data_IF_760725614192
#
_entry.id   IF_760725614192
#
_cell.length_a   1.000
_cell.length_b   1.000
_cell.length_c   1.000
_cell.angle_alpha   90.00
_cell.angle_beta   90.00
_cell.angle_gamma   90.00
#
_symmetry.space_group_name_H-M   'P 1'
#
loop_
_entity.id
_entity.type
_entity.pdbx_description
1 polymer ?
#
# COMPACT_ATOMS: atom_id res chain seq x y z
N UNK A 1 -26.83 -40.58 -7.74
CA UNK A 1 -25.70 -39.46 -7.18
C UNK A 1 -24.70 -39.06 -7.98
N UNK A 2 -24.75 -38.14 -9.25
CA UNK A 2 -24.07 -37.80 -10.15
C UNK A 2 -23.59 -36.87 -10.45
N UNK A 3 -22.92 -36.39 -9.44
CA UNK A 3 -22.28 -34.97 -8.95
C UNK A 3 -20.65 -34.84 -9.55
N UNK A 4 -20.34 -35.43 -9.94
CA UNK A 4 -18.83 -35.60 -10.04
C UNK A 4 -18.06 -36.00 -11.56
N UNK A 5 -19.36 -35.99 -12.42
CA UNK A 5 -18.53 -36.51 -14.09
C UNK A 5 -18.71 -35.35 -14.72
N UNK A 6 -19.11 -34.04 -13.94
CA UNK A 6 -19.59 -33.35 -15.00
C UNK A 6 -18.31 -31.80 -14.93
N UNK A 7 -17.23 -32.24 -14.01
CA UNK A 7 -16.31 -30.84 -13.52
C UNK A 7 -15.38 -31.01 -14.76
N UNK A 8 -15.74 -29.40 -15.28
CA UNK A 8 -15.07 -29.13 -16.42
C UNK A 8 -13.83 -28.62 -15.57
N UNK A 9 -12.28 -29.12 -15.52
CA UNK A 9 -11.34 -28.57 -14.79
C UNK A 9 -10.61 -27.93 -16.29
N UNK A 10 -9.84 -26.96 -16.58
CA UNK A 10 -9.78 -26.10 -17.36
C UNK A 10 -7.59 -26.60 -17.24
N UNK A 11 -7.84 -27.75 -17.90
CA UNK A 11 -6.46 -28.33 -17.75
C UNK A 11 -5.13 -27.47 -18.87
N UNK A 12 -4.26 -27.31 -18.41
CA UNK A 12 -3.27 -25.87 -19.40
C UNK A 12 -2.55 -26.71 -20.07
N UNK A 13 -1.56 -27.00 -21.03
CA UNK A 13 -0.92 -28.04 -21.77
C UNK A 13 0.58 -28.35 -21.29
N UNK A 14 0.19 -29.59 -21.41
CA UNK A 14 1.26 -30.48 -20.81
C UNK A 14 2.61 -29.77 -20.07
N UNK A 15 3.17 -29.08 -21.36
CA UNK A 15 4.64 -28.17 -20.86
C UNK A 15 4.59 -27.13 -19.78
N UNK A 16 2.94 -26.38 -19.85
CA UNK A 16 2.91 -25.88 -18.22
C UNK A 16 2.34 -26.45 -17.18
N UNK A 17 1.73 -27.85 -17.55
CA UNK A 17 1.71 -28.54 -16.41
C UNK A 17 3.11 -29.32 -15.80
N UNK A 18 3.84 -29.82 -16.55
CA UNK A 18 4.94 -29.72 -15.90
C UNK A 18 6.03 -28.77 -15.19
N UNK A 19 6.00 -27.43 -15.88
CA UNK A 19 6.75 -26.50 -15.34
C UNK A 19 6.18 -26.40 -14.10
N UNK A 20 4.81 -26.08 -13.83
CA UNK A 20 3.68 -25.96 -12.96
C UNK A 20 4.62 -26.92 -11.78
N UNK A 21 4.70 -28.17 -11.93
CA UNK A 21 4.65 -29.36 -10.95
C UNK A 21 5.93 -29.31 -10.49
N UNK A 22 7.04 -29.16 -11.37
CA UNK A 22 8.90 -28.74 -11.05
C UNK A 22 8.52 -27.30 -9.99
N UNK A 23 8.18 -26.74 -10.42
CA UNK A 23 8.03 -25.09 -9.21
C UNK A 23 7.09 -25.65 -7.71
N UNK A 24 6.60 -26.54 -8.23
CA UNK A 24 5.47 -26.58 -6.54
C UNK A 24 6.44 -27.31 -5.65
N UNK A 25 7.09 -28.95 -6.40
CA UNK A 25 8.23 -29.46 -5.87
C UNK A 25 9.42 -28.93 -5.16
N UNK A 26 9.81 -27.65 -6.04
CA UNK A 26 10.72 -27.39 -5.26
C UNK A 26 10.67 -26.19 -4.57
N UNK A 27 9.76 -25.77 -4.37
CA UNK A 27 8.97 -24.61 -3.30
C UNK A 27 8.32 -25.54 -1.99
N UNK A 28 7.90 -26.58 -2.44
CA UNK A 28 7.93 -27.84 -0.99
C UNK A 28 9.09 -28.21 -0.77
N UNK A 29 10.18 -28.62 -1.27
CA UNK A 29 11.40 -28.52 -0.29
C UNK A 29 12.02 -27.71 0.09
N UNK A 30 11.88 -26.59 -0.23
CA UNK A 30 12.00 -25.25 0.23
C UNK A 30 11.41 -25.35 1.75
N UNK A 31 10.17 -25.49 1.58
CA UNK A 31 9.31 -25.14 2.67
C UNK A 31 9.57 -26.16 4.10
N UNK A 32 9.70 -27.70 3.71
CA UNK A 32 10.43 -28.45 4.45
C UNK A 32 11.55 -28.78 5.01
N UNK A 33 12.21 -27.55 4.56
CA UNK A 33 13.82 -27.08 5.00
C UNK A 33 13.20 -26.08 6.25
N UNK A 34 12.63 -25.33 5.66
CA UNK A 34 12.48 -23.69 6.89
C UNK A 34 11.66 -24.61 7.91
N UNK A 35 10.63 -25.27 7.50
CA UNK A 35 9.92 -26.17 8.63
C UNK A 35 11.27 -26.75 9.73
N UNK A 36 12.04 -27.00 9.01
CA UNK A 36 13.17 -27.97 10.07
C UNK A 36 13.77 -27.00 10.62
N UNK A 37 14.42 -26.06 9.99
CA UNK A 37 15.03 -24.70 10.98
C UNK A 37 14.29 -24.17 12.00
N UNK A 38 12.88 -23.81 11.63
CA UNK A 38 11.59 -23.54 12.79
C UNK A 38 11.92 -24.48 13.60
N UNK A 39 12.14 -25.31 14.09
CA UNK A 39 12.19 -26.78 14.78
C UNK A 39 13.12 -26.78 15.38
N UNK A 40 14.75 -26.52 14.57
CA UNK A 40 15.75 -26.28 15.38
C UNK A 40 15.76 -25.06 16.31
N UNK A 41 15.07 -24.12 16.48
CA UNK A 41 14.88 -22.95 17.03
C UNK A 41 14.19 -22.71 18.41
N UNK A 42 13.54 -23.89 18.44
CA UNK A 42 12.73 -23.89 19.55
C UNK A 42 13.63 -25.20 20.17
N UNK A 43 13.72 -25.97 19.85
CA UNK A 43 14.89 -27.47 20.37
C UNK A 43 16.38 -26.46 21.17
N UNK A 44 16.58 -25.59 20.42
CA UNK A 44 18.03 -25.09 20.59
C UNK A 44 17.70 -23.52 20.68
N UNK A 45 17.14 -23.26 21.39
CA UNK A 45 17.31 -21.54 21.62
C UNK A 45 18.56 -20.29 21.49
N UNK A 46 19.44 -20.80 21.93
CA UNK A 46 20.90 -20.43 22.22
C UNK A 46 21.18 -19.83 20.88
N UNK A 47 20.88 -21.00 19.87
CA UNK A 47 21.75 -20.95 18.56
C UNK A 47 20.55 -20.37 17.63
N UNK A 48 19.56 -19.80 18.09
CA UNK A 48 18.36 -18.73 17.09
C UNK A 48 18.73 -17.67 16.09
N UNK A 49 19.69 -16.55 16.91
CA UNK A 49 20.79 -16.31 15.67
C UNK A 49 20.93 -16.98 14.83
N UNK A 50 22.37 -17.49 14.75
CA UNK A 50 23.06 -17.96 14.04
C UNK A 50 22.04 -19.03 13.15
N UNK A 51 21.01 -20.01 13.29
CA UNK A 51 20.25 -20.50 12.51
C UNK A 51 19.22 -19.12 11.15
N UNK A 52 18.78 -17.94 12.20
CA UNK A 52 18.65 -17.04 11.21
C UNK A 52 19.26 -16.64 10.42
N UNK A 53 20.70 -16.04 10.40
CA UNK A 53 21.85 -15.93 10.00
C UNK A 53 22.09 -16.32 8.73
N UNK A 54 21.95 -17.69 8.58
CA UNK A 54 22.52 -18.57 7.87
C UNK A 54 21.49 -18.91 6.40
N UNK A 55 20.09 -18.03 7.08
CA UNK A 55 18.81 -18.44 6.23
C UNK A 55 18.56 -16.68 5.30
N UNK A 56 19.40 -16.04 6.37
CA UNK A 56 19.18 -14.17 5.99
C UNK A 56 20.12 -14.15 4.25
N UNK A 57 20.91 -14.84 4.04
CA UNK A 57 21.89 -14.40 3.29
C UNK A 57 21.16 -15.39 1.48
N UNK A 58 20.01 -16.31 2.05
CA UNK A 58 19.04 -17.13 0.80
C UNK A 58 18.15 -16.81 0.38
N UNK A 59 17.78 -15.62 1.17
CA UNK A 59 16.40 -14.49 1.04
C UNK A 59 17.16 -13.71 0.99
N UNK A 60 17.21 -12.84 -0.08
CA UNK A 60 17.55 -11.49 0.49
C UNK A 60 16.91 -10.56 1.01
N UNK A 61 16.47 -10.82 2.41
CA UNK A 61 15.49 -10.13 3.38
C UNK A 61 16.14 -9.14 4.05
N UNK A 62 16.63 -8.63 3.89
CA UNK A 62 16.75 -7.26 4.77
C UNK A 62 15.09 -6.75 5.30
N UNK A 63 14.99 -6.43 5.35
CA UNK A 63 13.58 -5.14 5.53
C UNK A 63 13.55 -4.05 4.18
N UNK A 64 14.88 -4.02 4.33
CA UNK A 64 15.36 -2.68 3.27
C UNK A 64 15.03 -3.59 2.30
N UNK A 65 15.03 -4.47 1.74
CA UNK A 65 15.18 -4.85 -0.05
C UNK A 65 13.40 -4.99 -0.20
N UNK A 66 12.47 -5.31 1.06
CA UNK A 66 10.99 -5.01 0.60
C UNK A 66 10.52 -3.56 0.25
N UNK A 67 11.36 -2.72 0.64
CA UNK A 67 11.37 -0.79 0.33
C UNK A 67 11.41 -0.64 -0.71
N UNK A 68 12.37 -1.71 -1.71
CA UNK A 68 12.31 -1.74 -3.40
C UNK A 68 11.32 -2.05 -4.09
N UNK A 69 10.34 -2.50 -3.53
CA UNK A 69 9.28 -2.86 -4.06
C UNK A 69 7.34 -2.10 -3.32
N UNK A 70 8.29 -1.04 -2.55
CA UNK A 70 7.23 -0.34 -2.04
C UNK A 70 7.09 0.98 -2.81
N UNK A 71 5.75 1.37 -3.07
CA UNK A 71 5.60 3.20 -3.91
C UNK A 71 6.17 3.52 -2.65
N UNK A 72 6.70 4.49 -3.47
CA UNK A 72 7.95 5.87 -2.48
C UNK A 72 7.30 6.70 -1.46
N UNK A 73 5.87 7.00 -1.31
CA UNK A 73 5.18 7.37 -0.23
C UNK A 73 5.42 6.42 0.88
N UNK A 74 5.31 4.90 0.81
CA UNK A 74 5.72 4.35 1.57
C UNK A 74 6.82 4.00 1.93
N UNK A 75 7.79 3.52 1.15
CA UNK A 75 9.27 3.37 1.39
C UNK A 75 10.01 4.20 1.89
N UNK A 76 9.62 5.43 1.35
CA UNK A 76 10.53 6.41 2.08
C UNK A 76 10.51 6.90 3.56
N UNK A 77 9.23 6.86 4.04
CA UNK A 77 8.19 6.73 5.80
C UNK A 77 9.34 6.03 6.25
N UNK A 78 8.98 4.28 6.02
CA UNK A 78 9.89 3.35 6.42
C UNK A 78 11.13 3.61 6.76
N UNK A 79 11.83 4.01 5.34
CA UNK A 79 12.98 4.34 5.57
C UNK A 79 13.81 5.01 6.73
N UNK A 80 12.56 6.13 6.90
CA UNK A 80 12.98 7.31 7.71
C UNK A 80 13.06 6.42 9.51
N UNK A 81 12.11 5.74 9.79
CA UNK A 81 11.76 4.76 11.09
C UNK A 81 13.39 3.94 11.01
N UNK A 82 13.36 3.26 9.87
CA UNK A 82 14.98 2.21 9.89
C UNK A 82 16.01 2.70 10.28
N UNK A 83 15.80 4.09 9.83
CA UNK A 83 17.30 5.00 10.38
C UNK A 83 17.62 6.10 11.13
N UNK A 84 16.30 5.42 12.16
CA UNK A 84 16.15 6.34 13.44
C UNK A 84 17.11 6.00 14.53
N UNK A 85 18.05 6.53 15.22
CA UNK A 85 18.73 6.31 15.94
C UNK A 85 18.59 5.82 17.62
N UNK A 86 17.94 6.87 17.55
CA UNK A 86 17.23 6.09 19.40
C UNK A 86 15.81 5.22 19.48
N UNK A 87 15.67 4.47 20.20
CA UNK A 87 14.40 3.69 20.32
C UNK A 87 13.13 4.25 20.48
N UNK A 88 13.13 5.50 20.86
CA UNK A 88 11.94 6.27 21.25
C UNK A 88 11.98 7.04 19.93
N UNK A 89 12.62 7.01 19.14
CA UNK A 89 12.68 7.81 17.85
C UNK A 89 12.00 7.06 17.29
N UNK A 90 12.41 5.61 16.53
CA UNK A 90 12.59 4.46 16.33
C UNK A 90 10.66 4.13 16.51
N UNK A 91 10.42 4.33 17.36
CA UNK A 91 9.25 3.86 17.60
C UNK A 91 8.29 4.61 17.19
N UNK A 92 8.27 6.27 17.18
CA UNK A 92 7.39 7.54 16.87
C UNK A 92 7.78 7.46 15.02
N UNK A 93 8.72 7.44 14.35
CA UNK A 93 8.86 7.00 12.92
C UNK A 93 8.06 6.06 12.50
N UNK A 94 8.33 4.32 13.42
CA UNK A 94 7.59 3.87 12.67
C UNK A 94 5.75 3.75 12.93
N UNK A 95 5.56 4.15 14.12
CA UNK A 95 4.19 4.87 13.94
C UNK A 95 3.65 6.34 12.77
N UNK A 96 4.18 6.97 12.71
CA UNK A 96 4.32 7.96 11.30
C UNK A 96 4.40 6.85 10.25
N UNK A 97 5.18 5.67 9.93
CA UNK A 97 5.17 5.37 8.22
C UNK A 97 3.69 4.46 8.27
N UNK A 98 3.45 4.10 9.45
CA UNK A 98 1.76 3.22 9.30
C UNK A 98 0.81 4.06 9.00
N UNK A 99 0.72 5.33 9.65
CA UNK A 99 0.21 6.49 9.25
C UNK A 99 0.21 6.78 8.16
N UNK A 100 0.82 6.62 7.57
CA UNK A 100 1.71 7.19 5.83
C UNK A 100 1.02 5.77 4.76
N UNK A 101 1.62 4.60 5.06
CA UNK A 101 0.55 3.40 5.16
C UNK A 101 -1.15 3.15 4.77
N UNK A 102 -1.31 3.70 5.80
CA UNK A 102 -2.95 3.54 6.09
C UNK A 102 -3.32 4.88 5.12
N UNK A 103 -2.55 5.95 5.33
CA UNK A 103 -3.06 7.12 4.23
C UNK A 103 -3.32 6.76 2.96
N UNK A 104 -2.06 6.19 2.16
CA UNK A 104 -1.36 5.41 0.93
C UNK A 104 -2.66 4.86 0.39
N UNK A 105 -2.59 3.95 1.44
CA UNK A 105 -3.57 2.94 0.87
C UNK A 105 -5.34 3.08 1.31
N UNK A 106 -5.86 4.17 1.96
CA UNK A 106 -6.96 4.37 1.73
C UNK A 106 -7.36 4.96 0.38
N UNK A 107 -5.85 6.06 0.12
CA UNK A 107 -5.80 6.90 -1.29
C UNK A 107 -5.84 6.15 -2.33
N UNK A 108 -5.51 4.81 -2.07
CA UNK A 108 -5.41 3.85 -3.93
C UNK A 108 -7.07 3.53 -3.77
N UNK A 109 -7.92 3.13 -2.98
CA UNK A 109 -9.15 2.66 -2.34
C UNK A 109 -10.29 3.45 -2.65
N UNK A 110 -9.88 5.01 -2.22
CA UNK A 110 -10.43 6.21 -3.07
C UNK A 110 -10.36 5.91 -4.11
N UNK A 111 -9.45 6.13 -4.46
CA UNK A 111 -9.12 6.31 -6.28
C UNK A 111 -10.02 5.21 -6.95
N UNK A 112 -9.97 3.66 -6.55
CA UNK A 112 -10.93 2.79 -7.59
C UNK A 112 -12.19 3.33 -7.16
N UNK A 113 -12.86 3.70 -6.17
CA UNK A 113 -13.85 4.12 -5.77
C UNK A 113 -14.53 5.01 -6.80
N UNK A 114 -14.11 5.98 -6.72
CA UNK A 114 -13.93 7.32 -7.86
C UNK A 114 -13.69 7.24 -8.99
N UNK A 115 -13.19 5.95 -9.76
CA UNK A 115 -13.63 5.56 -11.31
C UNK A 115 -14.91 5.28 -11.64
N UNK A 116 -15.85 5.26 -10.48
CA UNK A 116 -16.97 5.07 -10.65
C UNK A 116 -17.58 6.23 -10.01
N UNK A 117 -18.30 7.28 -10.97
CA UNK A 117 -18.83 8.72 -10.19
C UNK A 117 -20.39 8.24 -9.95
N UNK A 118 -21.08 7.18 -10.45
CA UNK A 118 -22.50 7.18 -9.89
C UNK A 118 -22.28 6.36 -8.38
N UNK A 119 -21.79 5.49 -8.74
CA UNK A 119 -21.55 5.04 -6.82
C UNK A 119 -21.10 5.68 -6.01
N UNK A 120 -19.85 6.32 -6.61
CA UNK A 120 -18.74 7.17 -5.49
C UNK A 120 -19.69 7.96 -4.23
N UNK A 121 -20.20 8.78 -4.99
CA UNK A 121 -20.98 9.97 -3.87
C UNK A 121 -21.71 9.31 -2.67
N UNK A 122 -22.31 7.83 -3.05
CA UNK A 122 -22.70 7.40 -2.26
C UNK A 122 -22.26 6.66 -0.67
N UNK A 123 -21.15 5.96 -2.01
CA UNK A 123 -19.87 5.41 -0.76
C UNK A 123 -19.36 6.37 0.02
N UNK A 124 -18.63 7.35 -0.72
CA UNK A 124 -18.25 8.37 0.14
C UNK A 124 -18.86 9.14 1.36
N UNK A 125 -20.42 9.16 1.26
CA UNK A 125 -21.39 9.30 2.28
C UNK A 125 -21.25 8.75 3.53
N UNK A 126 -21.40 7.63 3.21
CA UNK A 126 -21.50 6.62 3.79
C UNK A 126 -20.11 6.46 5.00
N UNK A 127 -19.10 6.96 3.91
CA UNK A 127 -17.73 6.58 5.29
C UNK A 127 -17.93 8.08 5.85
N UNK A 128 -18.62 9.07 5.17
CA UNK A 128 -18.55 10.47 5.83
C UNK A 128 -19.51 10.06 7.23
N UNK A 129 -20.46 9.25 7.01
CA UNK A 129 -21.31 9.21 8.09
C UNK A 129 -20.81 8.25 9.29
N UNK A 130 -19.91 7.33 8.60
CA UNK A 130 -19.29 6.40 9.59
C UNK A 130 -18.15 6.97 10.83
N UNK A 131 -17.11 7.78 10.07
CA UNK A 131 -16.34 8.92 10.56
C UNK A 131 -17.19 10.01 11.27
N UNK A 132 -18.15 10.38 11.44
CA UNK A 132 -18.81 11.34 12.80
C UNK A 132 -19.18 10.63 13.85
N UNK A 133 -19.38 8.94 13.00
CA UNK A 133 -20.38 8.29 14.85
C UNK A 133 -19.57 8.12 15.41
N UNK A 134 -17.89 7.64 14.55
CA UNK A 134 -17.07 7.65 15.38
C UNK A 134 -16.13 8.71 15.90
N UNK A 135 -16.76 9.62 15.95
CA UNK A 135 -16.41 12.10 16.06
C UNK A 135 -14.77 11.73 15.63
N UNK A 136 -14.89 11.49 14.27
CA UNK A 136 -13.67 11.78 13.42
C UNK A 136 -14.36 12.39 12.38
N UNK A 137 -13.57 13.05 11.74
CA UNK A 137 -13.35 13.63 10.55
C UNK A 137 -12.29 13.76 9.09
N UNK A 138 -12.74 14.08 8.03
CA UNK A 138 -11.51 13.94 7.18
C UNK A 138 -11.13 15.33 7.21
N UNK A 139 -11.96 16.86 7.50
CA UNK A 139 -11.15 17.79 7.61
C UNK A 139 -10.16 17.55 8.80
N UNK A 140 -10.33 16.92 9.46
CA UNK A 140 -8.91 16.90 10.69
C UNK A 140 -8.45 15.18 10.36
N UNK A 141 -8.08 14.77 9.57
CA UNK A 141 -7.41 13.47 8.87
C UNK A 141 -6.32 12.94 10.26
N UNK A 142 -6.83 12.08 10.97
CA UNK A 142 -5.72 10.91 11.81
C UNK A 142 -5.81 9.95 10.97
N UNK A 143 -4.36 9.44 11.77
CA UNK A 143 -4.58 7.44 11.70
C UNK A 143 -5.70 6.81 11.59
N UNK A 144 -6.86 7.14 12.67
CA UNK A 144 -7.90 6.62 12.85
C UNK A 144 -8.88 6.68 11.50
N UNK A 145 -9.00 7.93 10.81
CA UNK A 145 -9.87 8.44 9.88
C UNK A 145 -9.36 7.57 8.77
N UNK A 146 -8.02 7.28 8.69
CA UNK A 146 -7.83 6.21 7.65
C UNK A 146 -7.92 5.11 7.50
N UNK A 147 -7.73 4.95 8.76
CA UNK A 147 -8.20 3.10 8.88
C UNK A 147 -9.91 3.28 8.06
N UNK A 148 -10.73 3.91 9.41
CA UNK A 148 -11.83 4.13 8.56
C UNK A 148 -12.29 4.00 7.20
N UNK A 149 -11.96 5.16 6.15
CA UNK A 149 -11.59 4.44 5.10
C UNK A 149 -11.70 3.48 4.21
N UNK A 150 -10.44 3.37 5.09
CA UNK A 150 -9.91 1.93 4.00
C UNK A 150 -10.67 0.69 4.32
N UNK A 151 -11.14 1.02 5.80
CA UNK A 151 -12.00 -0.30 5.95
C UNK A 151 -13.32 -0.88 5.37
N UNK A 152 -13.94 0.70 4.98
CA UNK A 152 -15.71 1.14 4.26
C UNK A 152 -15.21 0.73 3.11
N UNK A 153 -13.98 1.75 2.35
CA UNK A 153 -13.91 1.19 0.78
C UNK A 153 -13.18 0.14 0.32
N UNK A 154 -12.50 -1.08 1.36
CA UNK A 154 -12.53 -2.25 1.23
C UNK A 154 -13.90 -2.89 1.05
N UNK A 155 -14.28 -2.88 2.10
CA UNK A 155 -15.78 -3.27 2.15
C UNK A 155 -16.68 -3.25 0.79
N UNK A 156 -16.83 -2.16 0.29
CA UNK A 156 -17.96 -1.68 -0.98
C UNK A 156 -16.94 -2.32 -2.07
N UNK A 157 -15.77 -2.74 -2.26
CA UNK A 157 -14.78 -3.21 -3.30
C UNK A 157 -15.22 -4.70 -3.28
N UNK A 158 -15.22 -5.08 -1.84
CA UNK A 158 -15.13 -6.75 -2.02
C UNK A 158 -16.28 -7.26 -2.04
N UNK A 159 -17.42 -6.42 -2.03
CA UNK A 159 -18.91 -6.85 -2.72
C UNK A 159 -19.21 -6.76 -3.88
N UNK A 160 -18.32 -5.15 -4.35
CA UNK A 160 -18.52 -5.56 -5.67
C UNK A 160 -17.90 -6.88 -6.65
N UNK A 161 -16.87 -6.81 -5.83
CA UNK A 161 -15.75 -8.19 -6.61
C UNK A 161 -16.46 -9.64 -6.76
N UNK A 162 -17.38 -9.70 -5.37
CA UNK A 162 -17.71 -10.75 -4.87
C UNK A 162 -18.97 -10.85 -6.28
N UNK A 163 -19.78 -10.20 -7.03
CA UNK A 163 -20.99 -10.03 -7.56
C UNK A 163 -20.95 -10.67 -8.48
N UNK A 164 -22.56 -11.23 -8.97
CA UNK A 164 -22.25 -12.94 -9.82
C UNK A 164 -22.46 -11.87 -11.32
N UNK A 165 -22.58 -10.11 -11.39
CA UNK A 165 -22.62 -9.83 -12.58
C UNK A 165 -20.92 -9.27 -13.26
N UNK A 166 -20.79 -10.23 -14.47
CA UNK A 166 -19.30 -9.81 -15.08
C UNK A 166 -19.11 -8.69 -14.96
N UNK A 167 -20.04 -7.91 -15.72
CA UNK A 167 -19.76 -6.32 -15.89
C UNK A 167 -19.22 -5.55 -14.69
N UNK A 168 -19.71 -6.03 -13.36
CA UNK A 168 -19.43 -5.66 -11.95
C UNK A 168 -17.60 -5.45 -12.05
N UNK A 169 -17.56 -6.89 -11.88
CA UNK A 169 -16.20 -7.66 -11.67
C UNK A 169 -15.06 -7.01 -13.33
N UNK A 170 -15.55 -7.19 -14.42
CA UNK A 170 -14.89 -6.22 -15.57
C UNK A 170 -14.69 -4.46 -15.00
N UNK A 171 -15.52 -4.17 -14.77
CA UNK A 171 -15.27 -2.45 -13.93
C UNK A 171 -14.41 -2.38 -12.45
N UNK A 172 -14.52 -3.19 -12.05
CA UNK A 172 -13.31 -2.88 -10.45
C UNK A 172 -12.22 -3.28 -11.00
N UNK A 173 -12.25 -4.27 -11.94
CA UNK A 173 -10.46 -4.98 -12.37
C UNK A 173 -10.31 -3.80 -13.48
N UNK A 174 -10.83 -3.10 -14.26
CA UNK A 174 -10.65 -1.86 -14.77
C UNK A 174 -10.48 -0.98 -13.64
N UNK A 175 -10.72 -0.50 -12.90
CA UNK A 175 -10.75 0.70 -12.27
C UNK A 175 -9.06 0.86 -10.84
N UNK A 176 -8.70 -0.80 -11.00
CA UNK A 176 -7.63 -1.37 -10.34
C UNK A 176 -6.57 -1.20 -11.74
N UNK A 177 -6.53 -0.62 -12.84
CA UNK A 177 -5.88 -0.94 -13.51
C UNK A 177 -5.32 -1.94 -14.51
N UNK A 178 -6.17 -3.03 -14.50
CA UNK A 178 -6.04 -4.49 -14.93
C UNK A 178 -5.34 -5.23 -14.38
N UNK A 179 -5.42 -5.13 -12.66
CA UNK A 179 -4.35 -6.00 -11.56
C UNK A 179 -5.49 -7.48 -12.07
N UNK A 180 -5.14 -8.49 -11.68
CA UNK A 180 -5.54 -9.49 -11.67
C UNK A 180 -6.25 -9.95 -10.23
N UNK A 181 -7.46 -10.57 -9.99
CA UNK A 181 -7.88 -10.59 -8.87
C UNK A 181 -7.90 -11.15 -7.79
N UNK A 182 -6.48 -12.10 -7.33
CA UNK A 182 -5.83 -12.26 -6.46
C UNK A 182 -4.97 -10.83 -5.98
N UNK A 183 -4.76 -9.98 -7.22
CA UNK A 183 -3.98 -8.47 -6.28
C UNK A 183 -4.83 -7.75 -5.72
N UNK A 184 -6.06 -7.46 -6.45
CA UNK A 184 -7.42 -6.84 -5.91
C UNK A 184 -7.79 -7.82 -4.72
N UNK A 185 -8.25 -8.53 -4.40
CA UNK A 185 -8.59 -9.18 -3.00
C UNK A 185 -7.23 -9.12 -1.86
N UNK A 186 -6.18 -9.10 -2.46
CA UNK A 186 -4.96 -8.54 -1.18
C UNK A 186 -5.09 -7.02 -1.04
N UNK A 187 -5.51 -6.45 -1.83
CA UNK A 187 -5.35 -5.23 -1.59
C UNK A 187 -6.91 -4.48 -0.62
N UNK A 188 -7.85 -5.54 -1.01
CA UNK A 188 -9.08 -5.56 -0.61
C UNK A 188 -9.88 -5.96 0.89
N UNK A 189 -8.57 -6.61 0.91
CA UNK A 189 -8.35 -7.90 2.28
C UNK A 189 -8.70 -7.43 4.14
N UNK A 190 -10.26 -7.96 4.31
CA UNK A 190 -10.06 -7.93 5.69
C UNK A 190 -8.86 -7.63 6.85
N UNK A 191 -8.06 -8.74 6.67
CA UNK A 191 -6.66 -9.10 7.47
C UNK A 191 -5.95 -7.84 7.36
N UNK A 192 -5.87 -6.89 5.77
CA UNK A 192 -5.05 -5.90 5.84
C UNK A 192 -5.66 -4.47 6.47
N UNK A 193 -7.01 -4.47 6.74
CA UNK A 193 -7.80 -3.73 7.47
C UNK A 193 -7.81 -3.71 8.95
N UNK A 194 -7.88 -4.76 9.18
CA UNK A 194 -7.52 -5.52 10.71
C UNK A 194 -6.22 -4.94 11.23
N UNK A 195 -4.67 -5.42 10.44
CA UNK A 195 -3.92 -5.36 10.88
C UNK A 195 -3.56 -3.73 10.69
N UNK A 196 -4.18 -2.62 10.27
CA UNK A 196 -3.84 -1.42 10.07
C UNK A 196 -4.80 -0.85 11.45
N UNK A 197 -5.94 -1.31 11.81
CA UNK A 197 -6.78 -1.03 12.80
C UNK A 197 -5.76 -1.24 14.24
N UNK A 198 -5.49 -2.61 14.45
CA UNK A 198 -4.25 -3.29 15.55
C UNK A 198 -3.10 -2.38 15.86
N UNK A 199 -2.43 -2.00 14.71
CA UNK A 199 -1.25 -0.68 14.73
C UNK A 199 -1.99 0.73 14.95
N UNK A 200 -3.54 1.31 15.02
CA UNK A 200 -4.40 2.62 15.37
C UNK A 200 -4.43 2.49 17.12
N UNK A 201 -4.51 0.89 17.38
CA UNK A 201 -5.00 1.05 18.93
C UNK A 201 -3.31 0.61 19.63
N UNK A 202 -2.76 0.04 19.12
CA UNK A 202 -1.37 0.33 19.99
C UNK A 202 -0.88 1.85 19.54
N UNK A 203 -0.94 2.94 18.35
CA UNK A 203 -0.50 4.02 18.75
C UNK A 203 -1.49 4.89 19.77
N UNK A 204 -2.30 4.59 19.64
CA UNK A 204 -3.73 5.30 20.98
C UNK A 204 -2.76 5.04 22.32
N UNK A 205 -2.53 3.84 22.66
CA UNK A 205 -2.28 3.04 24.06
C UNK A 205 -1.30 3.20 24.37
N UNK A 206 -0.02 3.33 23.62
CA UNK A 206 1.48 4.05 23.72
C UNK A 206 1.62 5.53 23.73
N UNK A 207 0.78 6.59 23.10
CA UNK A 207 0.82 7.83 22.72
C UNK A 207 -0.09 8.67 23.90
N UNK A 208 -0.99 8.10 24.07
CA UNK A 208 -2.67 9.09 24.93
C UNK A 208 -2.26 8.13 26.66
N UNK A 209 -1.40 7.38 26.87
CA UNK A 209 -1.55 6.64 28.36
C UNK A 209 -0.27 6.54 28.81
N UNK A 210 0.70 6.67 28.42
CA UNK A 210 1.96 6.22 28.93
C UNK A 210 2.47 7.29 30.06
N UNK A 211 3.11 6.58 31.26
CA UNK A 211 3.88 7.75 31.77
C UNK A 211 5.44 7.63 31.19
N UNK A 212 6.02 7.59 32.33
CA UNK A 212 8.16 7.78 31.59
C UNK A 212 8.18 5.84 30.95
N UNK A 213 8.29 5.53 29.73
CA UNK A 213 8.74 4.57 29.31
C UNK A 213 9.96 4.43 28.99
N UNK A 214 10.59 3.09 29.33
CA UNK A 214 11.94 2.50 29.32
C UNK A 214 12.90 2.51 28.13
N UNK A 215 13.70 2.67 28.14
CA UNK A 215 14.31 2.23 26.37
C UNK A 215 14.15 0.82 25.92
N UNK A 216 14.10 -0.01 26.87
CA UNK A 216 13.59 -1.57 26.76
C UNK A 216 12.22 -1.63 26.47
N UNK A 217 10.82 -0.77 26.92
CA UNK A 217 9.91 -0.84 26.51
C UNK A 217 9.44 -0.11 24.88
N UNK A 218 10.62 0.61 24.89
CA UNK A 218 10.70 0.88 23.22
C UNK A 218 11.46 0.07 22.36
N UNK A 219 12.11 -0.42 22.68
CA UNK A 219 12.19 -1.74 21.76
C UNK A 219 11.52 -3.11 21.95
N UNK A 220 11.17 -3.23 22.89
CA UNK A 220 9.72 -3.95 22.47
C UNK A 220 8.34 -3.66 21.95
N UNK A 221 8.61 -2.32 21.91
CA UNK A 221 7.58 -1.78 20.82
C UNK A 221 7.85 -1.63 19.53
N UNK A 222 8.88 -0.99 19.03
CA UNK A 222 9.86 -1.27 17.84
C UNK A 222 9.47 -3.00 17.44
N UNK A 223 9.80 -3.61 18.10
CA UNK A 223 9.80 -4.89 17.69
C UNK A 223 8.46 -5.65 17.40
N UNK A 224 7.45 -5.36 18.04
CA UNK A 224 6.37 -5.43 17.76
C UNK A 224 5.54 -4.55 16.64
N UNK A 225 6.01 -3.32 16.49
CA UNK A 225 5.91 -2.40 14.59
C UNK A 225 6.50 -3.29 13.41
N UNK A 226 7.82 -3.70 13.61
CA UNK A 226 8.34 -4.52 12.54
C UNK A 226 7.85 -6.19 12.74
N UNK A 227 7.03 -6.73 13.78
CA UNK A 227 6.93 -7.65 12.99
C UNK A 227 4.95 -7.41 12.50
N UNK A 228 4.53 -6.30 13.10
CA UNK A 228 2.90 -6.18 12.30
C UNK A 228 3.41 -5.64 10.83
N UNK A 229 4.98 -5.07 10.28
CA UNK A 229 4.92 -5.29 9.15
C UNK A 229 5.42 -5.85 8.42
N UNK A 230 6.07 -7.33 9.02
CA UNK A 230 6.16 -8.85 8.27
C UNK A 230 4.85 -8.93 8.06
N UNK A 231 4.11 -8.72 8.80
CA UNK A 231 2.66 -9.39 8.58
C UNK A 231 1.90 -9.12 7.40
N UNK A 232 1.73 -7.71 7.49
CA UNK A 232 1.31 -6.52 6.61
C UNK A 232 2.38 -7.12 5.22
N UNK A 233 3.29 -7.47 5.10
CA UNK A 233 4.37 -7.92 3.70
C UNK A 233 3.83 -9.02 3.22
N UNK A 234 3.30 -10.15 4.05
CA UNK A 234 2.95 -11.74 3.49
C UNK A 234 1.27 -11.10 3.17
N UNK A 235 0.19 -10.32 4.11
CA UNK A 235 -1.08 -10.08 3.41
C UNK A 235 -1.03 -9.52 2.15
N UNK A 236 -0.06 -8.39 1.67
CA UNK A 236 0.11 -7.92 0.20
C UNK A 236 0.47 -8.48 -0.75
N UNK A 237 1.53 -9.58 0.04
CA UNK A 237 2.65 -9.95 -1.22
C UNK A 237 3.36 -8.79 -2.37
N UNK A 238 3.15 -9.49 -3.93
CA UNK A 238 3.95 -8.68 -4.57
C UNK A 238 3.09 -7.83 -5.37
N UNK A 239 1.38 -7.55 -4.51
CA UNK A 239 0.83 -6.89 -5.37
C UNK A 239 1.63 -5.18 -6.04
N UNK A 240 2.51 -4.68 -5.31
CA UNK A 240 3.24 -3.15 -5.67
C UNK A 240 4.42 -3.83 -6.61
N UNK A 241 4.96 -4.93 -6.93
CA UNK A 241 5.54 -5.30 -7.83
C UNK A 241 4.75 -5.07 -9.46
N UNK A 242 3.98 -5.59 -9.21
CA UNK A 242 2.82 -5.75 -10.46
C UNK A 242 1.24 -4.31 -10.71
N UNK A 243 1.51 -3.84 -9.95
CA UNK A 243 0.76 -2.31 -10.03
C UNK A 243 1.26 -1.13 -9.38
N UNK A 244 2.59 -0.69 -10.24
CA UNK A 244 3.71 0.13 -10.26
C UNK A 244 2.83 1.84 -9.47
N UNK A 245 3.60 2.35 -8.40
CA UNK A 245 3.35 3.92 -8.55
C UNK A 245 4.24 4.30 -9.32
N UNK A 246 3.67 5.39 -10.83
CA UNK A 246 4.41 6.08 -11.55
C UNK A 246 4.38 7.97 -11.00
N UNK A 247 5.09 8.54 -11.71
CA UNK A 247 4.85 9.95 -11.89
C UNK A 247 4.94 10.26 -13.78
N UNK A 248 3.65 10.52 -14.14
CA UNK A 248 3.47 10.63 -15.27
C UNK A 248 4.01 11.44 -16.12
N UNK A 249 5.05 11.22 -17.00
CA UNK A 249 5.42 12.27 -18.23
C UNK A 249 5.23 12.34 -19.68
N UNK A 250 5.90 12.25 -20.38
CA UNK A 250 5.61 12.52 -22.35
C UNK A 250 4.82 11.56 -22.36
N UNK A 251 3.64 11.85 -23.45
CA UNK A 251 2.63 10.48 -24.14
C UNK A 251 2.82 10.81 -25.77
N UNK A 252 2.90 9.40 -26.35
CA UNK A 252 2.97 9.26 -27.96
C UNK A 252 1.58 8.84 -28.28
N UNK A 253 1.14 9.29 -28.94
CA UNK A 253 0.10 8.24 -29.75
C UNK A 253 0.48 6.92 -30.49
N UNK A 254 -0.22 5.70 -30.27
CA UNK A 254 0.23 4.65 -31.15
C UNK A 254 -1.22 4.11 -31.94
N UNK A 255 -0.87 3.23 -32.64
CA UNK A 255 -2.40 2.43 -33.37
C UNK A 255 -2.78 1.82 -32.82
N UNK A 256 -2.59 1.38 -31.70
CA UNK A 256 -2.87 -0.06 -31.07
C UNK A 256 -3.01 1.41 -29.14
N UNK A 257 -3.21 2.40 -28.91
CA UNK A 257 -3.19 3.09 -27.70
C UNK A 257 -2.61 4.41 -27.42
N UNK A 258 -1.52 4.13 -26.90
CA UNK A 258 -0.62 5.32 -26.12
C UNK A 258 0.51 4.42 -25.53
N UNK A 259 1.72 5.04 -25.57
CA UNK A 259 2.84 5.03 -24.96
C UNK A 259 3.39 6.13 -24.00
N UNK A 260 3.48 5.77 -22.98
CA UNK A 260 3.65 6.53 -21.92
C UNK A 260 4.74 6.35 -21.54
N UNK A 261 5.70 7.49 -21.05
CA UNK A 261 7.16 7.33 -20.49
C UNK A 261 6.71 8.28 -18.84
N UNK A 262 7.29 7.68 -18.16
CA UNK A 262 6.93 7.85 -16.64
C UNK A 262 7.93 7.58 -15.59
N UNK A 263 8.47 8.33 -14.82
CA UNK A 263 9.10 8.14 -13.90
C UNK A 263 8.51 6.80 -12.74
N UNK A 264 9.07 5.73 -12.49
CA UNK A 264 8.91 4.92 -11.55
C UNK A 264 8.99 5.38 -10.00
N UNK A 265 8.22 5.79 -9.58
CA UNK A 265 8.16 6.43 -8.02
C UNK A 265 8.01 4.97 -6.80
N UNK A 266 8.95 4.28 -6.94
CA UNK A 266 9.23 2.82 -6.09
C UNK A 266 10.32 2.71 -5.23
N UNK A 267 10.45 2.39 -4.09
CA UNK A 267 11.77 2.54 -3.55
C UNK A 267 11.86 3.42 -2.45
N UNK A 268 13.06 3.37 -2.19
CA UNK A 268 13.18 4.60 -0.75
C UNK A 268 13.97 6.05 -1.18
N UNK A 269 14.37 5.98 -2.67
CA UNK A 269 15.03 6.78 -3.21
C UNK A 269 14.61 7.75 -4.19
N UNK A 270 14.95 8.53 -4.30
CA UNK A 270 15.15 9.07 -5.50
C UNK A 270 15.96 10.31 -6.19
N UNK A 271 16.51 10.63 -7.13
CA UNK A 271 15.43 10.65 -8.40
C UNK A 271 15.13 9.22 -9.33
N UNK A 272 14.10 9.28 -10.01
CA UNK A 272 13.18 7.88 -10.55
C UNK A 272 14.12 7.86 -11.85
N UNK A 273 14.20 6.22 -11.87
CA UNK A 273 14.23 5.54 -13.49
C UNK A 273 12.91 5.86 -14.14
N UNK A 274 13.29 6.86 -15.17
CA UNK A 274 12.19 6.61 -16.30
C UNK A 274 11.54 5.31 -17.18
N UNK A 275 10.55 5.03 -17.10
CA UNK A 275 10.21 3.58 -18.12
C UNK A 275 9.10 4.20 -18.95
N UNK A 276 9.17 3.25 -20.04
CA UNK A 276 7.73 3.52 -20.82
C UNK A 276 6.90 2.61 -20.70
N UNK A 277 5.59 3.01 -20.46
CA UNK A 277 4.23 2.05 -20.41
C UNK A 277 3.52 1.80 -21.55
N UNK A 278 2.81 0.81 -22.34
CA UNK A 278 2.00 0.80 -22.91
C UNK A 278 0.35 1.35 -22.31
N UNK A 279 -0.51 1.68 -22.23
CA UNK A 279 -1.74 2.03 -22.15
C UNK A 279 -2.81 2.60 -22.88
N UNK A 280 -4.08 2.46 -22.88
CA UNK A 280 -5.26 2.51 -23.58
C UNK A 280 -5.95 4.35 -23.20
N UNK A 281 -5.34 4.56 -22.15
CA UNK A 281 -5.86 5.87 -22.12
C UNK A 281 -4.56 6.69 -21.56
N UNK A 282 -4.57 8.30 -21.89
CA UNK A 282 -3.28 8.49 -21.43
C UNK A 282 -3.58 9.42 -20.40
N UNK A 283 -1.79 9.84 -19.42
CA UNK A 283 -1.85 9.99 -18.40
C UNK A 283 -1.18 11.48 -18.37
N UNK A 284 -2.44 12.48 -17.35
CA UNK A 284 -1.74 14.13 -16.64
C UNK A 284 -0.45 13.82 -16.29
N UNK A 285 0.32 14.83 -17.48
CA UNK A 285 1.71 14.82 -16.89
C UNK A 285 2.09 15.31 -15.45
N UNK A 286 2.97 15.25 -14.96
CA UNK A 286 3.30 15.49 -13.47
C UNK A 286 2.54 14.57 -12.35
N UNK A 287 1.28 14.70 -12.46
CA UNK A 287 0.05 13.87 -11.73
C UNK A 287 1.10 12.35 -11.23
N UNK A 288 -0.11 11.49 -10.22
CA UNK A 288 0.59 10.16 -9.47
C UNK A 288 -0.45 9.17 -10.31
N UNK A 289 0.15 8.22 -10.19
CA UNK A 289 -0.82 7.00 -11.33
C UNK A 289 -0.15 5.78 -10.43
N UNK A 290 -1.66 4.63 -10.34
CA UNK A 290 -1.26 3.48 -10.00
C UNK A 290 -0.98 2.74 -12.01
N UNK A 291 -0.08 2.08 -12.11
CA UNK A 291 -0.05 1.25 -13.94
C UNK A 291 0.49 0.16 -13.57
N UNK A 292 0.11 -0.83 -14.35
CA UNK A 292 0.29 -2.20 -15.39
C UNK A 292 0.95 -1.77 -16.63
N UNK A 293 1.82 -2.14 -17.09
CA UNK A 293 2.25 -2.35 -18.66
C UNK A 293 1.07 -3.30 -19.18
N UNK A 294 0.29 -2.59 -19.86
CA UNK A 294 -1.06 -3.43 -20.99
C UNK A 294 -1.70 -2.51 -20.61
N UNK A 295 -2.15 -1.92 -19.12
CA UNK A 295 -3.04 -1.28 -19.00
C UNK A 295 -3.92 -0.63 -19.73
N UNK A 296 -5.47 -0.92 -20.21
CA UNK A 296 -6.54 0.10 -20.67
C UNK A 296 -6.72 1.47 -20.02
N UNK A 297 -7.05 1.37 -18.46
CA UNK A 297 -6.93 2.24 -17.92
C UNK A 297 -6.16 2.54 -16.80
N UNK A 298 -4.99 3.55 -16.78
CA UNK A 298 -4.10 3.61 -15.44
C UNK A 298 -5.11 4.19 -14.45
N UNK A 299 -5.26 3.89 -12.77
CA UNK A 299 -5.99 4.54 -11.86
C UNK A 299 -5.07 5.86 -11.42
N UNK A 300 -5.45 6.69 -11.65
CA UNK A 300 -5.04 8.22 -11.45
C UNK A 300 -5.45 8.12 -9.15
N UNK A 301 -4.20 8.86 -8.69
CA UNK A 301 -4.40 8.79 -7.60
C UNK A 301 -4.60 10.64 -6.85
N UNK A 302 -5.75 9.77 -5.96
CA UNK A 302 -6.23 11.20 -5.15
C UNK A 302 -5.35 11.88 -4.98
N UNK A 303 -5.18 13.67 -4.79
CA UNK A 303 -4.15 14.19 -3.95
C UNK A 303 -4.35 13.89 -2.53
N UNK A 304 -4.61 13.19 -1.92
CA UNK A 304 -3.97 12.97 -0.02
C UNK A 304 -2.80 12.16 -0.56
N UNK A 305 -1.98 12.32 -1.35
CA UNK A 305 -0.13 11.90 -1.01
C UNK A 305 -0.19 12.42 -2.14
N UNK A 306 1.44 13.47 -1.99
CA UNK A 306 1.93 14.09 -3.49
C UNK A 306 3.24 13.67 -3.33
N UNK A 307 3.74 14.02 -4.42
CA UNK A 307 4.90 13.90 -4.33
C UNK A 307 5.77 15.84 -4.98
N UNK A 308 6.57 16.15 -4.19
CA UNK A 308 6.90 17.40 -4.25
C UNK A 308 8.34 17.51 -4.47
N UNK A 309 8.95 18.52 -5.11
CA UNK A 309 10.39 18.05 -5.64
C UNK A 309 11.31 19.35 -4.17
N UNK A 310 12.18 19.07 -3.88
CA UNK A 310 12.54 20.31 -3.36
C UNK A 310 13.27 20.82 -4.35
N UNK A 311 13.16 22.35 -3.88
CA UNK A 311 14.00 23.28 -5.50
C UNK A 311 15.02 23.17 -5.64
N UNK A 312 16.02 22.51 -5.20
CA UNK A 312 17.72 22.49 -5.01
C UNK A 312 18.51 21.35 -5.30
N UNK A 313 17.43 19.74 -5.66
CA UNK A 313 18.63 18.69 -5.91
C UNK A 313 17.74 17.58 -6.50
N UNK A 314 16.52 18.13 -7.08
CA UNK A 314 15.37 16.68 -7.41
C UNK A 314 14.80 15.87 -7.04
N UNK A 315 15.74 15.71 -5.82
CA UNK A 315 14.72 14.92 -4.23
C UNK A 315 13.33 15.17 -4.58
N UNK A 316 12.45 14.06 -4.16
CA UNK A 316 11.22 14.35 -3.63
C UNK A 316 11.02 13.75 -2.30
N UNK A 317 10.34 15.26 -2.29
CA UNK A 317 9.16 14.63 -0.84
C UNK A 317 7.95 14.05 -0.86
N UNK A 318 7.67 13.45 -0.08
CA UNK A 318 5.97 12.69 -0.12
C UNK A 318 5.91 13.36 1.17
N UNK A 319 4.10 14.20 0.70
CA UNK A 319 3.37 14.53 1.86
C UNK A 319 2.06 14.12 2.04
N UNK A 320 1.76 13.99 2.84
CA UNK A 320 -0.13 13.39 3.01
C UNK A 320 -0.50 14.37 3.45
N UNK A 321 -1.79 14.24 3.60
CA UNK A 321 -2.89 15.84 3.61
C UNK A 321 -3.01 15.04 5.35
N UNK A 322 -2.88 16.21 6.17
CA UNK A 322 -3.25 16.26 7.43
C UNK A 322 -4.71 17.15 7.76
N UNK A 323 -5.25 18.16 7.90
CA UNK A 323 -6.02 18.48 7.67
C UNK A 323 -6.56 20.05 7.08
N UNK A 324 -7.88 20.38 6.89
CA UNK A 324 -8.00 21.65 6.11
C UNK A 324 -7.90 23.23 7.10
N UNK A 325 -7.39 24.00 7.09
CA UNK A 325 -7.93 24.87 8.44
C UNK A 325 -7.88 26.53 7.17
N UNK A 326 -9.20 26.28 7.42
CA UNK A 326 -10.37 26.98 6.71
C UNK A 326 -9.56 27.58 5.30
N UNK A 327 -8.64 28.32 4.18
CA UNK A 327 -8.21 28.00 3.15
C UNK A 327 -7.27 27.67 2.47
N UNK A 328 -6.39 26.59 3.58
CA UNK A 328 -5.51 26.02 3.46
C UNK A 328 -5.53 24.88 3.95
N UNK A 329 -5.02 24.19 3.48
CA UNK A 329 -4.45 22.19 3.39
C UNK A 329 -3.31 22.49 3.94
N UNK A 330 -2.93 21.40 4.97
CA UNK A 330 -2.30 21.92 5.97
C UNK A 330 -1.78 20.13 5.37
N UNK A 331 -0.40 19.53 4.76
CA UNK A 331 0.17 18.57 4.60
C UNK A 331 1.52 18.34 5.42
N UNK A 332 2.28 17.25 5.62
CA UNK A 332 3.06 16.53 6.69
C UNK A 332 3.84 15.20 6.18
N UNK A 333 4.91 15.64 6.45
CA UNK A 333 6.05 14.08 5.82
C UNK A 333 6.10 13.68 6.63
N UNK A 334 6.24 12.53 6.87
CA UNK A 334 7.17 11.34 7.63
C UNK A 334 8.74 10.77 7.06
N UNK A 335 9.28 11.80 6.23
CA UNK A 335 10.40 11.44 5.72
C UNK A 335 11.21 12.69 6.47
N UNK A 336 12.44 12.22 5.96
CA UNK A 336 13.74 13.44 6.21
C UNK A 336 13.58 14.34 4.95
N UNK A 337 13.11 15.17 5.40
CA UNK A 337 12.94 16.04 3.86
C UNK A 337 13.34 17.75 4.32
N UNK A 338 13.23 18.71 3.38
CA UNK A 338 13.92 19.92 3.67
C UNK A 338 12.26 20.74 4.52
N UNK A 339 11.34 19.93 4.46
CA UNK A 339 10.04 20.79 4.94
C UNK A 339 9.58 19.44 5.81
N UNK A 340 8.71 19.75 7.21
CA UNK A 340 8.18 18.68 7.99
C UNK A 340 6.74 18.98 7.32
N UNK A 341 6.66 19.62 6.62
CA UNK A 341 5.01 20.26 6.51
C UNK A 341 4.94 21.33 5.29
N UNK A 342 3.49 21.29 4.33
CA UNK A 342 3.82 22.18 3.43
C UNK A 342 1.67 22.56 3.56
N UNK A 343 2.04 23.95 2.73
CA UNK A 343 0.40 24.40 2.74
C UNK A 343 0.22 24.36 1.24
N UNK A 344 -0.88 23.87 0.63
CA UNK A 344 -2.00 23.74 0.03
C UNK A 344 -3.14 24.46 -0.03
N UNK A 345 -3.93 25.13 -1.18
CA UNK A 345 -4.85 26.04 -1.72
C UNK A 345 -5.81 25.06 -1.40
N UNK A 346 -6.94 25.38 -0.29
CA UNK A 346 -7.71 24.53 -0.37
C UNK A 346 -8.86 24.78 -1.60
N UNK A 347 -9.07 25.69 -1.99
CA UNK A 347 -9.98 25.51 -3.27
C UNK A 347 -9.92 24.19 -4.21
N UNK A 348 -8.41 24.16 -4.58
CA UNK A 348 -8.04 23.19 -5.31
C UNK A 348 -8.36 21.77 -4.93
N UNK A 349 -8.42 21.38 -3.07
CA UNK A 349 -8.41 20.57 -2.58
C UNK A 349 -10.00 20.26 -2.93
N UNK A 350 -10.62 20.94 -2.79
CA UNK A 350 -12.62 20.83 -2.36
C UNK A 350 -12.63 19.65 -3.49
N UNK A 351 -12.08 19.42 -4.25
CA UNK A 351 -13.08 18.57 -5.59
C UNK A 351 -12.56 17.06 -4.66
N UNK A 352 -11.41 17.11 -4.22
CA UNK A 352 -10.54 15.91 -2.99
C UNK A 352 -11.46 15.16 -2.35
N UNK A 353 -11.69 15.89 -1.56
CA UNK A 353 -12.46 15.83 -0.33
C UNK A 353 -14.41 15.32 -0.91
N UNK A 354 -14.54 15.82 -1.54
CA UNK A 354 -15.45 15.35 -2.26
C UNK A 354 -17.01 14.88 -1.45
N UNK A 355 -17.53 13.80 -1.25
CA UNK A 355 -18.52 13.83 -0.19
C UNK A 355 -17.99 13.14 1.18
N UNK A 356 -16.77 13.07 1.42
CA UNK A 356 -16.49 12.71 2.60
C UNK A 356 -16.32 13.90 3.70
N UNK A 357 -17.02 15.26 3.24
CA UNK A 357 -17.35 16.23 4.08
C UNK A 357 -18.58 16.84 4.68
#
# INVERSE_FOLDING_TARGET
MRWADELIVPVPQREVQIALASADERLSSYHAELMRLRESIWAEPESAADVVDRIAHAFQDSPLAWLDQLPFPVASALWTAETATSPGDKQRAYLHAWEGVATFHATVLLSVIRCDPARSSEIETTIAQTLRDHHLSIERASFGTWVVIAEKASKELRDSLESEDPDDVARIRKSFAGLRRSGIERLISKDVVKKLSEVNHKRNRWSGHSGYTSPDEWQAQVASLESDLTSLRQLLGNVWTDLLLVRAGSTRRTQDGYIQTAEVAVGSRSPFRTQEFRIGEPMIDGELYLVRDGAQSPLRLAQFVQLRAAPRNAQYTTYFYNRTEGRSVRMVSYQHGPESEVQADAEGFRSELGALV
#
